data_IF_076328759953
#
_entry.id   IF_076328759953
#
_cell.length_a   1.000
_cell.length_b   1.000
_cell.length_c   1.000
_cell.angle_alpha   90.00
_cell.angle_beta   90.00
_cell.angle_gamma   90.00
#
_symmetry.space_group_name_H-M   'P 1'
#
loop_
_entity.id
_entity.type
_entity.pdbx_description
1 polymer ?
#
# COMPACT_ATOMS: atom_id res chain seq x y z
N UNK A 1 -5.08 21.32 -13.61
CA UNK A 1 -5.47 19.86 -13.48
C UNK A 1 -6.60 19.91 -12.75
N UNK A 2 -7.59 19.15 -12.91
CA UNK A 2 -8.62 18.82 -12.75
C UNK A 2 -8.80 17.68 -11.36
N UNK A 3 -8.82 18.53 -10.05
CA UNK A 3 -9.12 17.59 -9.45
C UNK A 3 -10.52 16.05 -9.74
N UNK A 4 -10.44 14.93 -8.50
CA UNK A 4 -11.23 13.75 -8.57
C UNK A 4 -12.52 14.27 -7.99
N UNK A 5 -12.72 15.44 -8.00
CA UNK A 5 -13.99 16.02 -6.66
C UNK A 5 -14.24 15.53 -5.16
N UNK A 6 -13.35 14.47 -5.13
CA UNK A 6 -13.01 13.71 -4.19
C UNK A 6 -12.60 14.49 -2.54
N UNK A 7 -13.20 13.94 -1.41
CA UNK A 7 -12.85 14.61 -0.30
C UNK A 7 -11.32 14.46 -0.05
N UNK A 8 -11.06 16.13 0.56
CA UNK A 8 -9.28 16.02 0.35
C UNK A 8 -8.65 15.29 1.84
N UNK A 9 -7.38 14.30 1.11
CA UNK A 9 -7.07 13.13 2.39
C UNK A 9 -5.67 14.28 2.90
N UNK A 10 -5.82 13.85 3.85
CA UNK A 10 -4.31 15.04 5.09
C UNK A 10 -3.74 13.48 5.21
N UNK A 11 -2.24 14.19 5.16
CA UNK A 11 -0.88 13.56 4.70
C UNK A 11 -0.85 12.64 6.26
N UNK A 12 -1.32 13.31 7.27
CA UNK A 12 -1.36 12.74 8.89
C UNK A 12 -1.65 11.52 9.04
N UNK A 13 -3.31 11.48 8.06
CA UNK A 13 -4.00 10.01 8.01
C UNK A 13 -3.97 8.97 7.26
N UNK A 14 -3.08 9.33 6.81
CA UNK A 14 -2.36 7.70 5.84
C UNK A 14 -1.30 7.63 6.47
N UNK A 15 -1.46 6.00 6.24
CA UNK A 15 0.05 5.05 6.66
C UNK A 15 0.86 5.87 6.51
N UNK A 16 1.99 5.53 6.90
CA UNK A 16 3.66 7.03 6.78
C UNK A 16 4.36 5.65 5.70
N UNK A 17 4.05 4.46 5.79
CA UNK A 17 4.38 3.70 4.22
C UNK A 17 3.69 3.95 2.85
N UNK A 18 2.39 4.32 3.21
CA UNK A 18 1.48 4.78 2.01
C UNK A 18 2.19 6.43 1.41
N UNK A 19 3.10 6.84 1.76
CA UNK A 19 3.34 8.50 2.18
C UNK A 19 5.06 8.24 1.96
N UNK A 20 5.61 9.08 0.97
CA UNK A 20 6.71 9.92 0.93
C UNK A 20 7.45 11.35 0.70
N UNK A 21 7.64 11.68 2.26
CA UNK A 21 8.10 12.87 2.35
C UNK A 21 9.58 13.34 2.54
N UNK A 22 10.56 12.17 2.06
CA UNK A 22 11.87 12.39 2.19
C UNK A 22 12.62 14.03 1.63
N UNK A 23 13.31 14.44 2.56
CA UNK A 23 13.60 15.67 1.90
C UNK A 23 13.92 16.15 0.74
N UNK A 24 15.05 15.50 -0.01
CA UNK A 24 16.00 15.03 -0.92
C UNK A 24 14.74 14.99 -2.22
N UNK A 25 13.91 14.20 -2.04
CA UNK A 25 12.90 13.83 -3.10
C UNK A 25 11.47 14.38 -3.29
N UNK A 26 10.92 14.11 -4.39
CA UNK A 26 9.35 14.87 -4.56
C UNK A 26 8.74 13.83 -3.72
N UNK A 27 7.62 14.38 -2.84
CA UNK A 27 6.73 14.27 -1.82
C UNK A 27 5.84 12.90 -3.26
N UNK A 28 5.57 12.17 -2.90
CA UNK A 28 4.88 11.10 -3.55
C UNK A 28 4.13 10.17 -2.69
N UNK A 29 2.90 10.00 -2.88
CA UNK A 29 1.94 8.67 -2.39
C UNK A 29 1.72 7.56 -3.17
N UNK A 30 1.26 6.43 -2.68
CA UNK A 30 0.67 5.68 -2.86
C UNK A 30 -1.51 5.91 -3.65
N UNK A 31 -1.66 5.08 -4.50
CA UNK A 31 -2.95 5.82 -5.29
C UNK A 31 -3.91 4.34 -4.26
N UNK A 32 -5.04 5.25 -3.37
CA UNK A 32 -5.93 4.18 -2.83
C UNK A 32 -6.55 3.27 -3.54
N UNK A 33 -6.93 3.42 -4.92
CA UNK A 33 -7.77 2.91 -5.75
C UNK A 33 -6.76 1.90 -6.77
N UNK A 34 -5.69 2.25 -7.00
CA UNK A 34 -4.96 1.59 -7.82
C UNK A 34 -3.44 0.32 -7.07
N UNK A 35 -3.29 0.93 -5.96
CA UNK A 35 -2.04 1.08 -5.43
C UNK A 35 -0.89 1.03 -5.80
N UNK A 36 -0.63 2.58 -6.82
CA UNK A 36 0.57 2.48 -7.26
C UNK A 36 1.09 3.62 -6.95
N UNK A 37 2.33 4.27 -6.46
CA UNK A 37 3.31 4.83 -5.89
C UNK A 37 2.61 5.87 -7.32
N UNK A 38 3.02 7.41 -6.94
CA UNK A 38 2.30 8.40 -7.82
C UNK A 38 2.90 9.50 -6.96
N UNK A 39 3.64 10.61 -8.19
CA UNK A 39 4.35 12.03 -7.95
C UNK A 39 2.86 12.90 -7.36
N UNK A 40 3.61 13.60 -5.81
CA UNK A 40 2.22 14.68 -5.89
C UNK A 40 2.74 15.54 -6.70
N UNK A 41 1.86 16.60 -7.20
CA UNK A 41 2.20 17.59 -8.18
C UNK A 41 0.84 18.62 -7.31
N UNK A 42 1.51 19.92 -7.20
CA UNK A 42 0.51 20.96 -6.50
C UNK A 42 -0.30 20.33 -5.40
N UNK A 43 0.26 19.31 -4.37
CA UNK A 43 -0.72 18.92 -3.31
C UNK A 43 -1.65 17.75 -4.07
N UNK A 44 -1.48 17.79 -5.33
CA UNK A 44 -2.85 16.53 -5.64
C UNK A 44 -1.94 14.87 -6.38
N UNK A 45 -2.06 13.86 -6.49
CA UNK A 45 -1.68 13.03 -7.35
C UNK A 45 -1.70 13.11 -8.67
N UNK A 46 -0.52 12.67 -9.00
CA UNK A 46 -0.80 13.23 -10.71
C UNK A 46 -1.32 11.87 -11.36
N UNK A 47 -2.17 12.73 -12.63
CA UNK A 47 -2.99 11.67 -13.46
C UNK A 47 -2.98 10.39 -13.51
N UNK A 48 -3.61 9.44 -14.04
CA UNK A 48 -2.29 8.07 -13.82
C UNK A 48 -3.81 7.17 -14.28
N UNK A 49 -3.29 6.15 -14.89
CA UNK A 49 -4.20 5.71 -15.60
C UNK A 49 -4.44 3.51 -14.24
N UNK A 50 -5.65 3.16 -14.24
CA UNK A 50 -6.03 2.44 -13.53
C UNK A 50 -5.50 1.03 -14.14
N UNK A 51 -5.55 -0.04 -13.42
CA UNK A 51 -4.98 -1.25 -13.48
C UNK A 51 -5.22 -1.63 -14.63
N UNK A 52 -6.11 -1.80 -15.71
CA UNK A 52 -6.49 -1.83 -16.62
C UNK A 52 -5.40 -1.26 -17.62
N UNK A 53 -4.95 -0.06 -17.66
CA UNK A 53 -3.80 0.72 -18.46
C UNK A 53 -4.57 1.39 -19.48
N UNK A 54 -5.69 1.54 -19.23
CA UNK A 54 -6.63 2.39 -20.18
C UNK A 54 -7.55 3.38 -19.97
N UNK A 55 -8.33 2.85 -19.03
CA UNK A 55 -9.24 4.04 -17.94
C UNK A 55 -8.40 5.05 -17.13
N UNK A 56 -8.72 6.05 -17.03
CA UNK A 56 -8.56 7.32 -15.69
C UNK A 56 -8.81 6.29 -14.26
N UNK A 57 -7.78 6.21 -13.74
CA UNK A 57 -7.67 5.72 -12.80
C UNK A 57 -8.76 7.11 -11.36
N UNK A 58 -9.93 6.28 -10.81
CA UNK A 58 -10.57 6.98 -10.35
C UNK A 58 -9.89 8.16 -8.83
N UNK A 59 -8.62 7.27 -8.52
CA UNK A 59 -7.78 8.56 -7.48
C UNK A 59 -6.82 9.15 -8.07
N UNK A 60 -7.10 9.73 -9.15
CA UNK A 60 -6.14 10.06 -10.04
C UNK A 60 -6.73 11.68 -10.30
N UNK A 61 -5.81 13.01 -9.63
CA UNK A 61 -6.16 14.24 -8.91
C UNK A 61 -6.51 14.27 -7.58
N UNK A 62 -5.93 13.13 -7.13
CA UNK A 62 -7.04 13.38 -5.93
C UNK A 62 -6.20 14.27 -4.98
N UNK A 63 -6.96 15.26 -4.24
CA UNK A 63 -6.12 16.28 -3.59
C UNK A 63 -5.43 15.87 -1.83
N UNK A 64 -3.99 15.92 -1.92
CA UNK A 64 -3.66 15.38 -0.46
C UNK A 64 -2.74 17.02 0.06
N UNK A 65 -3.82 17.22 1.62
CA UNK A 65 -2.84 18.61 1.69
C UNK A 65 -1.87 17.79 3.14
N UNK A 66 -0.53 18.34 2.49
CA UNK A 66 0.71 18.13 3.81
C UNK A 66 0.71 19.09 4.77
N UNK A 67 -0.23 18.12 5.68
CA UNK A 67 -0.26 19.16 6.87
C UNK A 67 0.47 18.42 8.30
N UNK A 68 1.79 17.64 7.48
CA UNK A 68 2.79 17.04 8.25
C UNK A 68 4.36 17.55 7.80
N UNK A 69 5.59 17.91 8.75
CA UNK A 69 6.69 17.84 8.14
C UNK A 69 7.68 17.02 7.69
N UNK A 70 8.80 16.26 6.96
CA UNK A 70 9.44 15.76 6.47
C UNK A 70 10.11 14.48 7.81
N UNK A 71 10.30 15.76 8.65
CA UNK A 71 10.35 15.20 10.06
C UNK A 71 9.73 14.71 10.88
N UNK A 72 8.59 15.03 11.37
CA UNK A 72 7.34 14.55 11.72
C UNK A 72 6.90 13.09 10.79
N UNK A 73 7.06 12.89 9.60
CA UNK A 73 6.78 11.69 8.68
C UNK A 73 7.89 10.65 8.96
N UNK A 74 9.25 11.17 9.38
CA UNK A 74 9.81 10.17 9.14
C UNK A 74 10.28 9.76 10.82
N UNK A 75 9.63 10.44 11.54
CA UNK A 75 9.15 9.93 13.28
C UNK A 75 8.14 8.91 13.22
N UNK A 76 6.89 9.11 12.52
CA UNK A 76 5.84 8.43 12.17
C UNK A 76 6.49 6.97 11.66
N UNK A 77 7.04 7.21 10.21
CA UNK A 77 7.84 5.72 10.09
C UNK A 77 8.81 5.05 10.86
N UNK A 78 9.68 5.58 11.14
CA UNK A 78 10.30 5.18 12.11
C UNK A 78 9.93 4.09 13.24
N UNK A 79 8.66 4.80 14.13
CA UNK A 79 7.96 4.20 15.24
C UNK A 79 6.91 3.19 14.72
N UNK A 80 6.48 3.34 12.84
CA UNK A 80 5.98 2.22 12.48
C UNK A 80 7.05 1.10 12.18
N UNK A 81 8.08 1.38 11.68
CA UNK A 81 9.11 0.27 11.66
C UNK A 81 9.36 -0.72 12.55
N UNK A 82 9.86 0.22 13.85
CA UNK A 82 9.56 -0.43 15.25
C UNK A 82 8.55 -0.97 15.65
N UNK A 83 7.35 -0.93 15.49
CA UNK A 83 6.09 -1.60 15.71
C UNK A 83 5.80 -3.09 14.86
N UNK A 84 6.37 -2.85 14.10
CA UNK A 84 6.22 -4.00 12.69
C UNK A 84 7.79 -4.85 13.01
N UNK A 85 8.53 -4.58 13.65
CA UNK A 85 9.68 -5.55 13.75
C UNK A 85 9.21 -6.00 15.05
N UNK A 86 8.72 -5.46 16.14
CA UNK A 86 8.23 -5.63 17.58
C UNK A 86 7.52 -6.79 17.52
N UNK A 87 6.80 -7.09 15.83
CA UNK A 87 5.50 -7.95 16.12
C UNK A 87 6.45 -9.65 16.06
N UNK A 88 6.35 -10.74 16.93
CA UNK A 88 6.57 -11.57 16.74
C UNK A 88 6.18 -12.93 15.97
N UNK A 89 6.93 -12.83 14.66
CA UNK A 89 6.52 -13.96 13.84
C UNK A 89 5.52 -14.47 13.96
N UNK A 90 4.48 -15.57 13.56
CA UNK A 90 3.51 -16.24 14.01
C UNK A 90 4.40 -17.66 13.26
N UNK A 91 4.18 -18.62 14.22
CA UNK A 91 4.77 -20.02 14.50
C UNK A 91 3.77 -20.50 14.01
N UNK A 92 3.81 -20.86 12.47
CA UNK A 92 2.68 -21.96 12.31
C UNK A 92 3.21 -23.58 12.33
N UNK A 93 2.70 -24.13 13.18
CA UNK A 93 3.00 -25.57 13.22
C UNK A 93 1.96 -26.24 11.96
N UNK A 94 2.81 -26.72 11.18
CA UNK A 94 2.17 -27.68 9.77
C UNK A 94 1.75 -29.01 10.79
N UNK A 95 0.53 -28.96 10.50
CA UNK A 95 0.16 -30.85 10.45
C UNK A 95 1.13 -31.89 9.65
N UNK A 96 1.64 -32.99 9.99
CA UNK A 96 2.30 -33.85 8.86
C UNK A 96 0.82 -34.08 8.08
N UNK A 97 1.18 -33.98 6.74
CA UNK A 97 0.44 -35.15 5.79
C UNK A 97 0.28 -36.55 6.21
N UNK A 98 -1.03 -37.20 6.51
CA UNK A 98 -1.41 -38.47 6.65
C UNK A 98 -0.93 -39.40 5.61
N UNK A 99 -0.13 -40.51 5.73
CA UNK A 99 0.21 -41.31 5.11
C UNK A 99 -1.35 -41.66 3.82
N UNK A 100 -0.40 -41.87 2.54
CA UNK A 100 -1.82 -42.13 1.58
C UNK A 100 -2.61 -43.43 2.47
N UNK A 101 -3.69 -43.67 2.32
CA UNK A 101 -4.69 -44.78 2.94
C UNK A 101 -4.38 -45.89 1.27
N UNK A 102 -4.26 -47.15 1.85
CA UNK A 102 -4.05 -47.93 0.58
C UNK A 102 -5.34 -48.52 -0.11
N UNK A 103 -5.16 -48.76 -1.20
CA UNK A 103 -5.98 -48.36 -2.32
C UNK A 103 -6.91 -49.58 -2.15
N UNK A 104 -8.22 -48.99 -2.15
CA UNK A 104 -9.72 -49.95 -1.87
C UNK A 104 -10.15 -50.99 -3.22
N UNK A 105 -9.73 -50.54 -4.11
CA UNK A 105 -9.51 -51.45 -5.88
C UNK A 105 -8.17 -50.90 -6.23
N UNK A 106 -7.84 -52.40 -6.42
CA UNK A 106 -6.88 -52.32 -7.63
C UNK A 106 -7.67 -53.07 -9.34
N UNK A 107 -7.38 -52.96 -9.73
CA UNK A 107 -8.04 -53.57 -11.59
C UNK A 107 -6.70 -54.42 -11.99
N UNK A 108 -7.54 -55.30 -12.25
CA UNK A 108 -6.73 -56.65 -12.61
C UNK A 108 -6.17 -56.37 -13.78
N UNK A 109 -5.16 -56.71 -14.50
CA UNK A 109 -4.21 -56.65 -15.71
C UNK A 109 -4.89 -58.11 -16.32
#
# INVERSE_FOLDING_TARGET
MRHNERPVLLASTMAPNLLSLHPDERPMAVCTDCGAWRILRRNMLWPHRAADGVSRCPGSGQRIVLDLTPAEWLSSLSVACRDAAGRRARRTFSKPEPPAPPPLHRMAA
#
